data_IF_750153832244
#
_entry.id   IF_750153832244
#
_cell.length_a   1.000
_cell.length_b   1.000
_cell.length_c   1.000
_cell.angle_alpha   90.00
_cell.angle_beta   90.00
_cell.angle_gamma   90.00
#
_symmetry.space_group_name_H-M   'P 1'
#
loop_
_entity.id
_entity.type
_entity.pdbx_description
1 polymer ?
#
# COMPACT_ATOMS: atom_id res chain seq x y z
N UNK A 1 12.93 4.01 8.06
CA UNK A 1 13.30 4.82 6.78
C UNK A 1 13.41 4.11 5.72
N UNK A 2 12.99 4.22 4.36
CA UNK A 2 13.13 3.89 2.73
C UNK A 2 13.84 4.91 2.15
N UNK A 3 14.89 4.60 1.12
CA UNK A 3 15.29 5.87 0.12
C UNK A 3 15.57 5.25 -1.08
N UNK A 4 14.83 5.45 -2.25
CA UNK A 4 14.87 4.93 -3.41
C UNK A 4 15.56 6.45 -4.00
N UNK A 5 16.72 5.96 -4.70
CA UNK A 5 17.36 6.93 -5.31
C UNK A 5 17.88 6.59 -7.20
N UNK A 6 17.08 7.30 -8.19
CA UNK A 6 17.50 7.38 -9.30
C UNK A 6 17.49 6.07 -9.96
N UNK A 7 16.10 5.70 -9.48
CA UNK A 7 15.62 4.17 -10.13
C UNK A 7 15.56 4.10 -11.46
N UNK A 8 16.24 3.34 -12.02
CA UNK A 8 15.83 3.15 -13.64
C UNK A 8 15.66 1.41 -14.03
N UNK A 9 14.36 1.25 -14.70
CA UNK A 9 14.01 -0.05 -14.84
C UNK A 9 13.36 0.13 -16.51
N UNK A 10 13.86 -0.82 -17.44
CA UNK A 10 13.62 -1.22 -18.80
C UNK A 10 13.27 -2.42 -18.94
N UNK A 11 11.90 -3.18 -19.85
CA UNK A 11 11.70 -4.02 -20.01
C UNK A 11 11.47 -4.30 -21.38
N UNK A 12 12.66 -5.07 -22.45
CA UNK A 12 11.92 -5.51 -23.97
C UNK A 12 12.53 -3.83 -24.20
N UNK A 13 13.32 -2.99 -24.17
CA UNK A 13 13.51 -1.81 -24.79
C UNK A 13 13.12 -0.77 -24.46
N UNK A 14 12.01 -1.03 -23.64
CA UNK A 14 11.04 0.48 -23.09
C UNK A 14 11.66 0.58 -21.78
N UNK A 15 12.17 2.11 -21.56
CA UNK A 15 12.01 2.53 -20.43
C UNK A 15 10.68 2.86 -19.38
N UNK A 16 11.08 1.73 -18.42
CA UNK A 16 9.24 2.12 -17.46
C UNK A 16 9.73 2.95 -16.55
N UNK A 17 10.94 2.85 -15.61
CA UNK A 17 11.17 3.88 -14.48
C UNK A 17 12.30 4.93 -15.21
N UNK A 18 12.79 5.84 -15.37
CA UNK A 18 13.39 7.00 -15.84
C UNK A 18 14.25 7.85 -14.63
N UNK A 19 14.52 7.36 -13.67
CA UNK A 19 15.26 8.04 -12.27
C UNK A 19 13.92 8.26 -11.07
N UNK A 20 13.53 7.69 -11.24
CA UNK A 20 12.46 7.57 -10.03
C UNK A 20 13.03 7.75 -8.94
N UNK A 21 13.02 8.96 -7.82
CA UNK A 21 13.77 9.09 -6.22
C UNK A 21 12.18 9.10 -5.57
N UNK A 22 12.72 8.48 -4.24
CA UNK A 22 11.55 8.80 -3.68
C UNK A 22 11.89 8.68 -1.96
N UNK A 23 11.61 9.21 -0.84
CA UNK A 23 12.18 8.92 0.56
C UNK A 23 10.37 8.77 1.46
N UNK A 24 10.42 7.83 2.20
CA UNK A 24 9.43 7.46 2.68
C UNK A 24 10.14 7.50 4.75
N UNK A 25 9.85 8.16 5.38
CA UNK A 25 9.84 7.98 6.64
C UNK A 25 9.50 7.00 7.78
N UNK A 26 10.36 7.13 8.73
CA UNK A 26 9.54 5.80 9.79
C UNK A 26 8.42 6.50 10.30
N UNK A 27 7.57 5.49 9.95
CA UNK A 27 6.20 5.71 10.22
C UNK A 27 4.78 6.49 9.22
N UNK A 28 5.07 6.75 8.24
CA UNK A 28 5.08 7.26 6.81
C UNK A 28 4.34 6.39 5.97
N UNK A 29 3.09 6.61 5.66
CA UNK A 29 2.14 6.05 4.91
C UNK A 29 2.47 7.47 3.28
N UNK A 30 2.76 6.60 2.01
CA UNK A 30 3.34 7.64 0.96
C UNK A 30 2.40 6.48 0.14
N UNK A 31 1.27 7.68 -0.35
CA UNK A 31 0.32 7.31 -1.63
C UNK A 31 1.42 7.40 -2.80
N UNK A 32 1.35 6.66 -3.79
CA UNK A 32 2.06 6.94 -5.09
C UNK A 32 1.10 6.62 -6.00
N UNK A 33 0.71 7.77 -6.82
CA UNK A 33 -0.17 8.23 -7.60
C UNK A 33 0.31 8.31 -8.93
N UNK A 34 -0.61 8.42 -9.95
CA UNK A 34 -0.33 8.07 -11.11
C UNK A 34 -1.16 7.61 -12.48
N UNK A 35 -1.03 8.39 -13.41
CA UNK A 35 -1.38 7.62 -14.72
C UNK A 35 -1.51 5.94 -15.08
N UNK A 36 -2.41 5.02 -15.44
CA UNK A 36 -2.01 3.37 -15.87
C UNK A 36 -1.30 3.30 -16.64
N UNK A 37 -0.12 2.31 -16.56
CA UNK A 37 1.04 1.80 -17.37
C UNK A 37 2.27 2.70 -16.48
N UNK A 38 2.50 3.76 -15.93
CA UNK A 38 3.74 4.74 -15.26
C UNK A 38 4.64 3.54 -14.69
N UNK A 39 4.40 2.57 -14.28
CA UNK A 39 5.38 1.50 -13.48
C UNK A 39 5.24 1.58 -11.59
N UNK A 40 3.73 1.95 -11.37
CA UNK A 40 3.71 2.07 -10.02
C UNK A 40 3.87 0.87 -9.41
N UNK A 41 3.57 -0.35 -9.86
CA UNK A 41 3.74 -1.50 -9.13
C UNK A 41 5.08 -1.93 -9.60
N UNK A 42 5.56 -1.34 -11.21
CA UNK A 42 6.91 -2.28 -11.08
C UNK A 42 7.97 -1.61 -9.97
N UNK A 43 7.81 0.08 -9.48
CA UNK A 43 8.16 0.39 -8.77
C UNK A 43 7.88 0.02 -7.09
N UNK A 44 7.17 -0.47 -7.04
CA UNK A 44 6.88 -1.34 -5.46
C UNK A 44 7.55 -3.07 -5.44
N UNK A 45 7.28 -3.35 -6.67
CA UNK A 45 8.32 -4.56 -6.51
C UNK A 45 9.51 -4.67 -6.63
N UNK A 46 10.37 -3.07 -6.99
CA UNK A 46 11.99 -2.86 -6.84
C UNK A 46 11.68 -2.66 -4.95
N UNK A 47 10.75 -1.96 -4.65
CA UNK A 47 10.99 -1.58 -3.10
C UNK A 47 11.20 -2.48 -2.41
N UNK A 48 10.48 -3.77 -2.70
CA UNK A 48 10.49 -4.93 -2.32
C UNK A 48 11.86 -6.01 -2.55
N UNK A 49 12.59 -5.71 -3.31
CA UNK A 49 13.40 -6.65 -3.68
C UNK A 49 13.08 -7.76 -4.67
N UNK A 50 11.76 -7.85 -4.71
CA UNK A 50 11.17 -8.92 -6.02
C UNK A 50 11.87 -8.72 -7.54
N UNK A 51 12.18 -7.15 -8.02
CA UNK A 51 12.69 -6.66 -9.39
C UNK A 51 13.85 -6.43 -8.73
N UNK A 52 15.27 -6.53 -9.77
CA UNK A 52 15.95 -5.88 -9.15
C UNK A 52 16.25 -4.35 -10.27
N UNK A 53 16.59 -3.58 -10.15
CA UNK A 53 16.62 -2.64 -11.06
C UNK A 53 17.70 -2.27 -12.34
N UNK A 54 17.65 -1.95 -13.22
CA UNK A 54 18.67 -1.46 -14.09
C UNK A 54 20.13 -0.73 -13.90
N UNK A 55 19.85 0.36 -13.15
CA UNK A 55 20.31 0.94 -12.12
C UNK A 55 19.72 1.91 -11.20
N UNK A 56 20.60 2.54 -10.42
CA UNK A 56 20.15 2.94 -8.65
C UNK A 56 20.47 2.80 -7.94
N UNK A 57 19.76 2.91 -6.67
CA UNK A 57 19.37 2.00 -5.40
C UNK A 57 18.45 2.01 -4.61
N UNK A 58 18.47 1.48 -3.60
CA UNK A 58 17.34 1.22 -2.69
C UNK A 58 17.83 0.83 -1.72
N UNK A 59 17.41 1.65 -0.28
CA UNK A 59 18.20 1.49 0.64
C UNK A 59 16.88 1.26 1.85
N UNK A 60 17.18 0.63 3.15
CA UNK A 60 16.55 0.63 3.93
C UNK A 60 17.35 0.47 4.98
N UNK A 61 17.25 1.18 5.93
CA UNK A 61 17.80 1.70 7.81
C UNK A 61 19.01 1.91 7.11
N UNK A 62 19.64 2.43 6.08
CA UNK A 62 21.35 2.74 5.03
C UNK A 62 21.45 1.98 4.46
N UNK A 63 21.03 0.40 4.76
CA UNK A 63 21.09 -0.70 3.76
C UNK A 63 21.19 -0.93 2.36
N UNK A 64 21.82 -0.34 1.40
CA UNK A 64 21.64 -1.02 0.11
C UNK A 64 20.80 -2.24 -0.57
N UNK A 65 19.90 -2.29 -0.46
CA UNK A 65 19.16 -3.85 -1.04
C UNK A 65 19.83 -4.12 -2.39
N UNK A 66 20.44 -3.35 -3.47
CA UNK A 66 21.10 -3.63 -4.71
C UNK A 66 22.10 -4.79 -4.32
N UNK A 67 22.85 -4.41 -3.13
CA UNK A 67 24.07 -4.96 -3.18
C UNK A 67 24.12 -6.60 -1.74
N UNK A 68 22.81 -6.55 -1.52
CA UNK A 68 22.58 -8.07 -0.79
C UNK A 68 22.58 -8.92 -1.09
N UNK A 69 23.56 -10.00 -0.52
CA UNK A 69 23.26 -11.53 -1.27
C UNK A 69 21.79 -11.67 -0.90
N UNK A 70 21.58 -13.03 -1.72
CA UNK A 70 20.34 -13.75 -1.88
C UNK A 70 19.89 -13.84 -0.10
N UNK A 71 20.58 -14.71 0.92
CA UNK A 71 20.36 -14.80 2.07
C UNK A 71 19.47 -13.49 2.71
N UNK A 72 20.37 -12.61 3.29
CA UNK A 72 19.91 -11.65 3.49
C UNK A 72 19.20 -10.48 2.60
N UNK A 73 18.83 -11.02 1.61
CA UNK A 73 17.73 -9.92 1.12
C UNK A 73 16.27 -10.70 1.52
N UNK A 74 16.46 -12.22 1.69
CA UNK A 74 15.60 -12.88 2.24
C UNK A 74 14.82 -12.56 3.76
N UNK A 75 16.10 -12.29 4.59
CA UNK A 75 16.40 -11.98 6.11
C UNK A 75 15.49 -10.00 6.14
N UNK A 76 15.62 -9.32 5.04
CA UNK A 76 15.22 -8.33 4.85
C UNK A 76 13.64 -8.17 4.21
N UNK A 77 13.28 -8.97 3.32
CA UNK A 77 12.13 -9.19 2.80
C UNK A 77 10.85 -9.56 4.00
N UNK A 78 11.58 -10.33 5.01
CA UNK A 78 10.67 -10.76 6.04
C UNK A 78 10.23 -9.98 7.11
N UNK A 79 10.66 -8.82 6.88
CA UNK A 79 10.49 -7.10 7.48
C UNK A 79 9.49 -6.84 6.71
N UNK A 80 8.90 -7.07 5.58
CA UNK A 80 7.94 -6.04 4.44
C UNK A 80 6.61 -7.63 4.62
N UNK A 81 5.43 -6.29 4.72
CA UNK A 81 4.10 -6.93 4.21
C UNK A 81 3.45 -6.77 2.40
N UNK A 82 3.17 -7.47 1.91
CA UNK A 82 3.08 -7.09 0.95
C UNK A 82 1.37 -7.54 0.72
N UNK A 83 0.61 -5.93 0.30
CA UNK A 83 -0.85 -7.05 -0.28
C UNK A 83 -0.82 -6.13 -1.96
N UNK A 84 -1.14 -7.30 -2.82
CA UNK A 84 -1.23 -7.44 -4.31
C UNK A 84 -2.43 -7.23 -4.85
N UNK A 85 -2.71 -6.19 -5.69
CA UNK A 85 -3.85 -5.68 -6.12
C UNK A 85 -5.11 -7.34 -6.44
N UNK A 86 -4.75 -8.59 -6.51
CA UNK A 86 -5.46 -9.44 -6.74
C UNK A 86 -5.91 -10.78 -4.99
N UNK A 87 -4.96 -10.16 -4.13
CA UNK A 87 -4.50 -10.40 -2.96
C UNK A 87 -3.63 -11.73 -2.63
N UNK A 88 -3.93 -12.30 -4.34
CA UNK A 88 -2.64 -13.35 -4.01
C UNK A 88 -2.90 -14.93 -3.23
N UNK A 89 -4.09 -14.80 -2.39
CA UNK A 89 -4.49 -15.87 -1.91
C UNK A 89 -4.06 -17.39 -2.55
N UNK A 90 -3.70 -18.10 -1.85
CA UNK A 90 -3.82 -19.76 -2.53
C UNK A 90 -5.07 -19.76 -2.18
N UNK A 91 -5.73 -20.30 -3.55
CA UNK A 91 -7.02 -20.83 -3.80
C UNK A 91 -7.02 -23.01 -3.14
N UNK A 92 -6.11 -23.56 -2.63
CA UNK A 92 -5.94 -24.75 -2.09
C UNK A 92 -6.10 -24.48 -0.68
N UNK A 93 -6.07 -23.25 -0.08
CA UNK A 93 -5.95 -22.90 1.41
C UNK A 93 -7.35 -22.27 2.02
N UNK A 94 -7.32 -22.91 2.99
CA UNK A 94 -8.33 -22.24 3.73
C UNK A 94 -7.72 -20.43 3.89
N UNK A 95 -8.94 -19.77 4.11
CA UNK A 95 -8.69 -18.06 5.12
C UNK A 95 -7.61 -18.56 6.37
N UNK A 96 -7.67 -19.21 7.33
CA UNK A 96 -6.93 -19.54 8.31
C UNK A 96 -5.48 -20.05 7.73
N UNK A 97 -5.08 -21.59 7.22
CA UNK A 97 -4.28 -21.67 6.32
C UNK A 97 -3.32 -20.72 5.71
N UNK A 98 -4.39 -19.68 4.81
CA UNK A 98 -3.66 -18.96 3.97
C UNK A 98 -2.57 -17.56 5.20
N UNK A 99 -3.73 -17.45 6.39
CA UNK A 99 -3.11 -16.27 7.21
C UNK A 99 -1.74 -16.74 7.93
N UNK A 100 -2.29 -18.06 8.51
CA UNK A 100 -0.97 -18.92 9.25
C UNK A 100 0.56 -19.38 8.37
N UNK A 101 0.49 -19.35 7.30
CA UNK A 101 1.30 -19.56 6.22
C UNK A 101 2.79 -19.28 6.99
N UNK A 102 2.79 -17.46 6.47
CA UNK A 102 3.72 -17.14 6.39
C UNK A 102 4.35 -17.22 8.36
N UNK A 103 3.89 -17.68 9.39
CA UNK A 103 4.37 -18.19 10.48
C UNK A 103 4.75 -19.39 10.59
N UNK A 104 4.27 -20.38 9.85
CA UNK A 104 4.31 -21.55 10.15
C UNK A 104 6.32 -21.37 8.95
N UNK A 105 5.96 -20.99 7.88
CA UNK A 105 7.14 -21.10 7.25
C UNK A 105 8.67 -20.06 7.63
N UNK A 106 8.25 -19.08 8.55
CA UNK A 106 9.21 -18.40 9.17
C UNK A 106 9.23 -18.29 10.25
N UNK A 107 8.65 -18.79 11.39
CA UNK A 107 8.64 -18.93 12.96
C UNK A 107 8.78 -20.45 13.51
N UNK A 108 9.16 -20.04 14.31
CA UNK A 108 8.78 -21.47 15.55
C UNK A 108 8.34 -21.65 16.46
N UNK A 109 6.99 -21.26 16.14
CA UNK A 109 6.11 -20.90 16.90
C UNK A 109 5.65 -22.16 16.43
N UNK A 110 4.72 -22.83 17.94
CA UNK A 110 3.91 -23.56 18.11
C UNK A 110 2.90 -23.90 17.20
N UNK A 111 1.87 -24.32 16.76
CA UNK A 111 0.57 -24.77 16.30
C UNK A 111 -0.72 -23.98 16.93
N UNK A 112 -0.68 -24.13 18.51
CA UNK A 112 -1.14 -23.28 19.11
C UNK A 112 -0.91 -22.07 19.04
N UNK A 113 0.00 -21.61 19.30
CA UNK A 113 0.75 -19.66 19.36
C UNK A 113 0.44 -19.87 17.81
N UNK A 114 0.23 -20.41 17.13
CA UNK A 114 0.03 -19.89 15.59
C UNK A 114 -1.66 -19.74 15.62
N UNK A 115 -2.41 -20.52 15.74
CA UNK A 115 -3.48 -20.44 15.74
C UNK A 115 -4.38 -19.44 16.73
N UNK A 116 -3.77 -19.03 17.86
CA UNK A 116 -4.15 -18.15 18.69
C UNK A 116 -3.94 -16.72 17.74
N UNK A 117 -2.79 -15.97 17.41
CA UNK A 117 -2.71 -15.04 16.81
C UNK A 117 -3.27 -14.90 15.23
N UNK A 118 -3.43 -16.22 14.21
CA UNK A 118 -4.37 -15.98 13.57
C UNK A 118 -5.87 -15.45 13.71
N UNK A 119 -6.27 -16.02 14.61
CA UNK A 119 -7.65 -15.86 14.99
C UNK A 119 -7.53 -14.29 15.62
N UNK A 120 -6.99 -14.17 15.92
CA UNK A 120 -6.64 -12.72 16.50
C UNK A 120 -6.70 -11.62 15.08
N UNK A 121 -5.73 -11.87 14.28
CA UNK A 121 -5.69 -11.04 13.42
C UNK A 121 -7.02 -11.00 12.63
N UNK A 122 -7.50 -12.28 12.60
CA UNK A 122 -8.65 -12.98 11.44
C UNK A 122 -10.20 -11.68 12.02
N UNK A 123 -10.04 -11.47 13.49
CA UNK A 123 -10.92 -10.43 14.18
C UNK A 123 -10.82 -9.34 14.05
N UNK A 124 -9.53 -8.89 13.75
CA UNK A 124 -8.56 -7.68 13.65
C UNK A 124 -8.86 -6.71 12.67
N UNK A 125 -9.14 -8.15 11.31
CA UNK A 125 -9.61 -7.22 9.97
C UNK A 125 -11.50 -8.09 9.72
N UNK A 126 -11.69 -8.05 10.98
CA UNK A 126 -13.49 -8.45 10.67
C UNK A 126 -13.76 -9.55 9.68
N UNK A 127 -13.27 -10.79 10.14
CA UNK A 127 -13.09 -12.03 9.66
C UNK A 127 -13.37 -12.98 10.45
N UNK A 128 -13.90 -13.14 11.86
CA UNK A 128 -13.77 -14.05 12.75
C UNK A 128 -14.28 -15.00 12.69
N UNK A 129 -15.34 -15.42 11.62
CA UNK A 129 -16.38 -16.47 11.12
C UNK A 129 -15.76 -17.14 9.88
N UNK A 130 -14.83 -16.46 9.21
CA UNK A 130 -14.38 -17.44 8.09
C UNK A 130 -12.95 -17.70 8.36
N UNK A 131 -12.91 -18.07 9.23
CA UNK A 131 -11.51 -19.25 8.81
C UNK A 131 -11.14 -20.55 7.94
N UNK A 132 -12.53 -20.87 8.22
CA UNK A 132 -12.40 -22.65 7.64
C UNK A 132 -13.31 -21.93 6.00
N UNK A 133 -13.55 -21.24 5.09
CA UNK A 133 -13.64 -20.60 4.26
C UNK A 133 -12.39 -20.80 3.13
N UNK A 134 -12.94 -21.15 1.82
CA UNK A 134 -11.64 -21.28 0.82
C UNK A 134 -11.75 -20.11 0.50
N UNK A 135 -10.74 -19.32 -0.74
CA UNK A 135 -10.80 -17.87 -1.48
C UNK A 135 -11.93 -17.52 -2.34
N UNK A 136 -12.55 -19.23 -3.03
CA UNK A 136 -13.26 -18.82 -3.74
C UNK A 136 -15.50 -18.60 -3.06
N UNK A 137 -15.07 -18.95 -1.57
CA UNK A 137 -16.15 -18.80 -0.85
C UNK A 137 -16.57 -16.88 -0.39
N UNK A 138 -15.29 -16.39 -0.64
CA UNK A 138 -15.22 -15.42 0.00
C UNK A 138 -15.58 -14.28 -1.15
N UNK A 139 -16.59 -12.86 -1.11
CA UNK A 139 -16.53 -12.08 -1.63
C UNK A 139 -15.38 -11.03 -1.42
N UNK A 140 -15.35 -9.87 -2.95
CA UNK A 140 -13.94 -9.44 -3.08
C UNK A 140 -13.43 -8.53 -1.94
N UNK A 141 -14.23 -8.16 -0.98
CA UNK A 141 -14.02 -7.11 0.14
C UNK A 141 -12.89 -8.10 1.59
N UNK A 142 -13.73 -9.33 1.38
CA UNK A 142 -13.77 -10.24 2.16
C UNK A 142 -11.95 -10.84 2.08
N UNK A 143 -11.63 -11.62 0.67
CA UNK A 143 -10.78 -11.72 -0.23
C UNK A 143 -9.05 -10.52 0.56
N UNK A 144 -9.85 -9.75 0.24
CA UNK A 144 -8.85 -8.16 0.23
C UNK A 144 -8.33 -8.56 1.75
N UNK A 145 -9.43 -8.17 2.58
CA UNK A 145 -9.13 -8.75 4.20
C UNK A 145 -8.50 -9.67 4.68
N UNK A 146 -8.28 -10.75 4.01
CA UNK A 146 -8.29 -12.09 4.62
C UNK A 146 -6.16 -11.90 3.72
N UNK A 147 -6.22 -11.41 2.48
CA UNK A 147 -4.71 -10.83 2.24
C UNK A 147 -4.23 -9.96 2.79
N UNK A 148 -4.75 -8.87 3.64
CA UNK A 148 -4.22 -8.04 4.42
C UNK A 148 -3.56 -8.71 5.57
N UNK A 149 -4.59 -9.53 6.42
CA UNK A 149 -4.48 -9.93 7.67
C UNK A 149 -3.31 -11.14 7.36
N UNK A 150 -2.83 -11.97 6.04
CA UNK A 150 -1.51 -12.26 6.11
C UNK A 150 -0.64 -11.78 5.70
N UNK A 151 -0.73 -10.47 4.95
CA UNK A 151 0.36 -9.31 5.25
C UNK A 151 1.08 -9.38 6.34
N UNK A 152 -0.14 -8.54 7.46
CA UNK A 152 -0.11 -7.96 8.32
C UNK A 152 0.50 -9.39 9.71
N UNK A 153 0.05 -10.87 9.67
CA UNK A 153 0.40 -11.47 10.55
C UNK A 153 1.70 -11.63 11.49
N UNK A 154 2.87 -10.98 10.95
CA UNK A 154 4.07 -11.15 10.86
C UNK A 154 4.52 -9.73 11.94
N UNK A 155 3.72 -8.96 12.19
CA UNK A 155 3.77 -7.31 12.36
C UNK A 155 4.85 -6.57 11.23
N UNK A 156 4.61 -6.91 10.15
CA UNK A 156 5.82 -5.88 8.93
C UNK A 156 6.11 -4.78 9.58
N UNK A 157 7.53 -3.93 9.54
CA UNK A 157 8.09 -2.67 9.88
C UNK A 157 7.14 -1.58 8.39
N UNK A 158 7.67 -2.41 7.61
CA UNK A 158 6.96 -2.02 5.94
C UNK A 158 5.85 -2.80 5.42
N UNK A 159 4.67 -1.68 4.54
CA UNK A 159 3.52 -2.55 4.25
C UNK A 159 3.68 -1.88 2.78
N UNK A 160 3.88 -2.62 1.80
CA UNK A 160 3.64 -2.39 0.51
C UNK A 160 2.12 -2.75 -0.01
N UNK A 161 1.63 -1.70 -0.61
CA UNK A 161 -0.25 -1.65 -0.99
C UNK A 161 -0.30 -1.56 -2.43
N UNK A 162 -0.27 -2.70 -3.39
CA UNK A 162 -0.89 -2.46 -5.04
C UNK A 162 -2.02 -2.47 -5.64
N UNK A 163 -2.64 -1.41 -5.11
CA UNK A 163 -4.38 -1.16 -5.62
C UNK A 163 -5.05 -2.17 -4.76
N UNK A 164 -4.77 -1.95 -3.82
CA UNK A 164 -5.55 -2.78 -2.49
C UNK A 164 -7.25 -2.78 -2.90
N UNK A 165 -8.06 -1.30 -3.38
CA UNK A 165 -9.24 -1.43 -2.99
C UNK A 165 -9.98 -1.92 -5.06
N UNK A 166 -8.90 -2.00 -5.69
CA UNK A 166 -9.07 -1.95 -7.08
C UNK A 166 -10.24 -3.21 -7.68
N UNK A 167 -11.60 -3.08 -8.03
CA UNK A 167 -12.92 -3.86 -8.85
C UNK A 167 -13.63 -3.71 -7.84
N UNK A 168 -13.83 -3.31 -6.31
CA UNK A 168 -14.67 -3.00 -5.66
C UNK A 168 -15.78 -2.04 -5.62
N UNK A 169 -16.83 -2.23 -4.85
CA UNK A 169 -17.67 -1.14 -4.91
C UNK A 169 -17.15 0.18 -3.89
N UNK A 170 -17.68 1.28 -3.72
CA UNK A 170 -17.17 2.43 -2.88
C UNK A 170 -17.28 2.43 -1.96
N UNK A 171 -18.19 1.00 -1.05
CA UNK A 171 -18.54 1.23 0.31
C UNK A 171 -17.48 0.53 1.09
N UNK A 172 -17.47 -0.66 -0.26
CA UNK A 172 -16.15 -1.53 0.68
C UNK A 172 -14.53 -0.85 0.49
N UNK A 173 -14.84 -0.15 -0.34
CA UNK A 173 -13.40 0.84 -0.90
C UNK A 173 -13.72 1.44 0.01
N UNK A 174 -13.80 2.44 0.86
CA UNK A 174 -14.26 2.80 2.37
C UNK A 174 -13.35 2.19 3.21
N UNK A 175 -14.61 0.97 3.34
CA UNK A 175 -13.93 0.11 4.84
C UNK A 175 -12.40 -0.66 4.46
N UNK A 176 -12.25 -0.86 3.56
CA UNK A 176 -10.49 -1.20 3.29
C UNK A 176 -9.72 -0.03 3.96
N UNK A 177 -9.79 1.42 3.19
CA UNK A 177 -9.39 2.30 3.45
C UNK A 177 -9.13 2.49 5.05
N UNK A 178 -10.61 2.15 5.94
CA UNK A 178 -10.31 3.07 7.40
C UNK A 178 -9.67 1.62 8.17
N UNK A 179 -9.61 0.14 7.51
CA UNK A 179 -9.22 -0.40 7.90
C UNK A 179 -7.92 -0.72 8.07
N UNK A 180 -6.82 -0.11 6.54
CA UNK A 180 -5.67 0.19 6.20
C UNK A 180 -5.34 1.17 7.43
N UNK A 181 -5.79 2.50 7.48
CA UNK A 181 -5.55 3.53 8.75
C UNK A 181 -5.74 2.98 10.57
N UNK A 182 -6.46 2.22 10.74
CA UNK A 182 -6.74 1.50 11.83
C UNK A 182 -5.70 0.53 12.39
N UNK A 183 -5.24 -0.23 11.30
CA UNK A 183 -3.72 -1.07 11.11
C UNK A 183 -3.00 -0.26 11.37
N UNK A 184 -2.84 0.99 10.36
CA UNK A 184 -1.53 2.11 10.30
C UNK A 184 -0.91 2.03 11.71
N UNK A 185 -2.27 2.90 12.35
CA UNK A 185 -2.72 3.39 14.01
C UNK A 185 -1.94 2.34 14.90
N UNK A 186 -2.20 0.97 14.93
CA UNK A 186 -1.84 -0.27 15.72
C UNK A 186 -0.86 -0.68 16.08
N UNK A 187 0.10 -0.61 14.52
CA UNK A 187 1.21 -1.24 14.18
C UNK A 187 2.42 -0.06 14.25
N UNK A 188 2.38 0.84 13.54
CA UNK A 188 3.35 1.77 13.32
C UNK A 188 4.47 1.90 12.13
N UNK A 189 3.68 0.81 11.44
CA UNK A 189 4.69 0.24 10.13
C UNK A 189 4.41 1.57 9.01
N UNK A 190 5.52 1.84 8.46
CA UNK A 190 5.99 2.91 7.15
C UNK A 190 5.26 2.15 5.60
N UNK A 191 4.93 3.05 5.01
CA UNK A 191 3.99 2.18 3.94
C UNK A 191 4.63 2.81 2.43
N UNK A 192 4.29 2.07 1.60
CA UNK A 192 3.89 2.90 0.40
C UNK A 192 2.51 2.16 -0.31
N UNK A 193 1.57 3.15 -0.71
CA UNK A 193 0.17 2.33 -1.25
C UNK A 193 0.30 3.58 -2.87
N UNK A 194 0.21 2.63 -3.54
CA UNK A 194 -0.61 2.63 -4.95
C UNK A 194 -1.78 2.66 -5.09
N UNK A 195 -2.38 3.73 -5.09
CA UNK A 195 -4.61 3.97 -5.87
C UNK A 195 -4.54 4.95 -6.41
N UNK A 196 -5.49 4.36 -7.11
CA UNK A 196 -6.31 5.49 -8.35
C UNK A 196 -7.30 5.88 -7.59
N UNK A 197 -8.02 5.72 -5.83
CA UNK A 197 -9.14 6.61 -5.35
C UNK A 197 -8.48 7.59 -5.04
N UNK A 198 -8.58 8.68 -5.33
CA UNK A 198 -8.41 9.97 -5.38
C UNK A 198 -9.50 10.63 -5.47
N UNK A 199 -9.84 11.15 -3.66
CA UNK A 199 -9.03 12.23 -3.07
C UNK A 199 -9.25 11.03 -1.62
N UNK A 200 -9.92 9.96 -1.34
CA UNK A 200 -9.96 9.00 -0.74
C UNK A 200 -8.50 8.85 0.45
N UNK A 201 -7.83 8.12 -0.87
CA UNK A 201 -6.77 7.99 -0.04
C UNK A 201 -5.94 9.19 0.75
N UNK A 202 -6.61 10.11 0.48
CA UNK A 202 -5.50 11.29 0.81
C UNK A 202 -5.98 11.58 2.51
N UNK A 203 -7.36 11.06 3.08
CA UNK A 203 -7.45 10.98 3.89
C UNK A 203 -6.59 10.45 5.07
N UNK A 204 -5.92 9.65 5.09
CA UNK A 204 -5.30 8.79 6.49
C UNK A 204 -3.46 8.93 5.53
N UNK A 205 -3.03 9.16 4.59
CA UNK A 205 -1.46 9.28 3.93
C UNK A 205 -1.10 10.47 4.63
N UNK A 206 -0.07 10.49 4.97
CA UNK A 206 1.18 11.70 5.26
C UNK A 206 1.83 11.94 4.22
N UNK A 207 1.78 11.06 3.18
CA UNK A 207 2.50 12.09 1.70
C UNK A 207 1.73 11.47 0.58
N UNK A 208 2.51 12.08 -0.62
CA UNK A 208 1.65 12.11 -1.88
C UNK A 208 2.51 11.91 -2.87
N UNK A 209 2.76 10.83 -3.31
CA UNK A 209 4.10 10.92 -4.91
C UNK A 209 3.61 10.68 -5.84
N UNK A 210 3.64 11.63 -6.85
CA UNK A 210 2.80 11.54 -8.02
C UNK A 210 3.85 10.98 -9.31
N UNK A 211 4.04 9.77 -9.62
CA UNK A 211 4.74 9.11 -10.48
C UNK A 211 4.15 9.33 -12.37
N UNK A 212 5.35 9.77 -13.01
CA UNK A 212 4.46 10.14 -14.54
C UNK A 212 5.77 10.20 -15.57
N UNK A 213 5.76 9.44 -16.50
CA UNK A 213 6.70 9.02 -17.67
C UNK A 213 7.87 8.77 -16.92
N UNK A 214 7.70 7.85 -16.21
CA UNK A 214 8.83 7.44 -15.05
C UNK A 214 9.79 7.70 -14.11
N UNK A 215 9.35 8.82 -13.76
CA UNK A 215 10.00 9.71 -12.64
C UNK A 215 9.09 10.25 -11.72
N UNK A 216 9.33 10.28 -10.51
CA UNK A 216 8.58 11.24 -9.44
C UNK A 216 8.93 12.68 -9.77
N UNK A 217 7.61 13.09 -10.14
CA UNK A 217 7.59 14.66 -10.31
C UNK A 217 6.92 15.38 -8.81
N UNK A 218 6.08 15.04 -8.00
CA UNK A 218 5.88 15.77 -7.58
C UNK A 218 6.17 14.56 -5.73
N UNK A 219 6.07 15.45 -4.76
CA UNK A 219 6.31 14.76 -3.13
C UNK A 219 5.82 16.01 -2.48
N UNK A 220 4.56 15.46 -1.68
CA UNK A 220 4.23 16.42 -1.25
C UNK A 220 2.99 16.10 -0.50
N UNK A 221 2.57 16.60 0.82
CA UNK A 221 1.83 16.26 1.49
C UNK A 221 0.38 16.54 0.82
N UNK A 222 -0.90 15.96 1.18
CA UNK A 222 -2.32 16.04 0.09
C UNK A 222 -2.45 17.24 0.22
N UNK A 223 -2.04 17.90 0.86
CA UNK A 223 -2.85 19.60 0.59
C UNK A 223 -1.63 20.42 -0.43
N UNK A 224 -0.14 19.94 -0.69
CA UNK A 224 0.00 20.73 -1.32
C UNK A 224 0.13 20.09 -2.69
N UNK A 225 -0.41 19.10 -2.42
CA UNK A 225 -0.46 18.05 -4.03
C UNK A 225 -1.88 19.28 -4.82
N UNK A 226 -2.52 19.61 -4.26
CA UNK A 226 -3.87 20.47 -4.41
C UNK A 226 -3.21 22.01 -4.41
N UNK A 227 -2.20 22.54 -4.31
CA UNK A 227 -1.33 24.24 -4.09
C UNK A 227 -0.47 24.12 -5.57
N UNK A 228 0.07 22.42 -5.90
CA UNK A 228 0.97 22.78 -6.86
C UNK A 228 1.02 23.29 -8.14
N UNK A 229 1.65 24.30 -8.64
CA UNK A 229 1.95 25.14 -10.16
C UNK A 229 2.70 23.89 -11.10
N UNK A 230 2.79 22.96 -10.92
CA UNK A 230 2.66 22.20 -11.67
C UNK A 230 1.94 21.56 -12.42
N UNK A 231 1.67 21.83 -14.11
CA UNK A 231 0.33 21.74 -14.81
C UNK A 231 0.07 20.09 -14.99
N UNK A 232 0.95 19.14 -15.21
CA UNK A 232 0.42 17.93 -15.25
C UNK A 232 0.19 17.17 -14.27
N UNK A 233 0.69 17.77 -12.83
CA UNK A 233 -0.09 16.96 -11.50
C UNK A 233 -1.53 17.41 -11.35
N UNK A 234 -1.65 18.84 -11.60
CA UNK A 234 -2.77 19.77 -11.61
C UNK A 234 -3.94 18.89 -12.52
N UNK A 235 -3.73 18.98 -13.58
CA UNK A 235 -4.66 18.12 -14.36
C UNK A 235 -5.01 16.87 -14.24
N UNK A 236 -3.98 16.18 -13.52
CA UNK A 236 -4.11 14.91 -13.51
C UNK A 236 -5.14 14.75 -12.16
N UNK A 237 -4.78 15.37 -10.91
CA UNK A 237 -5.89 15.50 -10.22
C UNK A 237 -7.06 15.99 -10.05
N UNK A 238 -7.36 17.10 -11.07
CA UNK A 238 -8.09 17.73 -11.45
C UNK A 238 -9.19 16.62 -12.19
N UNK A 239 -9.21 15.56 -13.17
CA UNK A 239 -9.35 14.48 -14.19
C UNK A 239 -9.49 13.23 -12.98
N UNK A 240 -9.37 13.23 -11.91
CA UNK A 240 -9.23 12.00 -10.75
C UNK A 240 -10.76 12.87 -9.64
N UNK A 241 -10.85 13.63 -9.53
CA UNK A 241 -11.99 14.08 -9.19
C UNK A 241 -13.03 13.89 -9.68
N UNK A 242 -14.01 13.90 -8.62
CA UNK A 242 -15.31 13.33 -9.37
C UNK A 242 -16.54 14.73 -9.32
N UNK A 243 -16.75 14.96 -10.64
CA UNK A 243 -17.13 16.41 -11.45
C UNK A 243 -18.36 17.71 -10.45
N UNK A 244 -19.00 16.51 -9.79
CA UNK A 244 -19.63 17.34 -8.56
C UNK A 244 -18.41 18.12 -7.48
N UNK A 245 -17.45 17.58 -7.23
CA UNK A 245 -16.72 18.34 -6.52
C UNK A 245 -15.60 19.37 -6.83
N UNK A 246 -15.89 19.50 -8.43
CA UNK A 246 -15.11 20.47 -9.29
C UNK A 246 -16.11 21.49 -9.66
N UNK A 247 -17.19 21.40 -9.07
CA UNK A 247 -18.50 22.69 -9.04
C UNK A 247 -18.85 23.75 -7.92
N UNK A 248 -17.98 22.64 -6.72
CA UNK A 248 -17.99 23.34 -5.25
C UNK A 248 -16.75 24.24 -5.28
N UNK A 249 -15.62 24.09 -5.71
CA UNK A 249 -14.62 25.03 -6.11
C UNK A 249 -14.38 26.17 -6.61
N UNK A 250 -15.43 26.34 -7.22
CA UNK A 250 -15.82 27.92 -7.42
C UNK A 250 -16.29 28.38 -6.58
N UNK A 251 -16.66 28.06 -5.69
CA UNK A 251 -17.95 28.97 -4.80
C UNK A 251 -17.47 28.86 -3.14
N UNK A 252 -16.33 27.81 -3.00
CA UNK A 252 -15.87 27.73 -1.36
C UNK A 252 -14.60 26.95 -1.67
N UNK A 253 -13.70 27.72 -1.06
CA UNK A 253 -12.00 27.32 -0.87
C UNK A 253 -12.02 25.79 0.08
N UNK A 254 -11.70 24.90 -0.52
CA UNK A 254 -11.23 22.96 -0.12
C UNK A 254 -11.02 23.51 1.72
N UNK A 255 -11.52 23.66 2.49
CA UNK A 255 -11.87 22.83 3.98
C UNK A 255 -12.09 21.17 3.90
N UNK A 256 -10.63 20.44 3.77
CA UNK A 256 -11.04 19.13 4.51
C UNK A 256 -11.19 19.27 5.85
N UNK A 257 -12.41 18.93 6.16
CA UNK A 257 -12.78 19.30 7.32
C UNK A 257 -12.55 18.03 8.01
N UNK A 258 -11.51 17.67 8.28
CA UNK A 258 -10.72 16.75 9.00
C UNK A 258 -11.32 16.03 10.45
N UNK A 259 -11.87 17.10 11.17
CA UNK A 259 -12.48 17.27 12.32
C UNK A 259 -13.84 16.87 12.64
N UNK A 260 -14.98 16.52 11.95
CA UNK A 260 -16.50 16.24 11.75
C UNK A 260 -15.90 14.79 11.69
N UNK A 261 -15.13 14.13 11.97
CA UNK A 261 -15.37 11.91 12.27
C UNK A 261 -14.92 12.16 13.93
N UNK A 262 -14.43 13.00 14.62
CA UNK A 262 -13.91 13.14 15.94
C UNK A 262 -15.17 13.56 16.97
N UNK A 263 -16.30 13.69 16.67
CA UNK A 263 -17.51 14.22 17.44
C UNK A 263 -18.75 13.61 17.64
N UNK A 264 -19.00 12.68 18.23
CA UNK A 264 -20.31 12.35 18.41
C UNK A 264 -20.56 10.38 18.77
N UNK A 265 -19.81 10.50 20.65
CA UNK A 265 -20.53 9.91 21.50
C UNK A 265 -20.62 10.14 22.86
N UNK A 266 -21.38 11.22 23.27
CA UNK A 266 -21.40 11.34 24.75
C UNK A 266 -22.36 10.44 25.52
#
# INVERSE_FOLDING_TARGET
>A
MITIDNLHKSFDGVEVLKGASLEVRDGDVVALIGPSGEGKSVFLKHVSGLLKPDSGRIFFNGKDLCGLRRSELVALRSRFGFLFQNGALFDSMTVYDNVAFPLREKTRLSEKQIRERVLAELEQVGLAEAEDKYPAQLSGGMAKRAALARALIRAPEIMLFDEPTTGLDPIIVHSIHELIDSTHKRLGFSGILVSHEIPEVFAFVQKVAFLHEGVIRFVGTPKEIFETDDTVVRDFIRGSLPSEALRFREQVPFQLNVNEARGGVA
#
